data_IF_104137801624
#
_entry.id   IF_104137801624
#
_cell.length_a   1.000
_cell.length_b   1.000
_cell.length_c   1.000
_cell.angle_alpha   90.00
_cell.angle_beta   90.00
_cell.angle_gamma   90.00
#
_symmetry.space_group_name_H-M   'P 1'
#
loop_
_entity.id
_entity.type
_entity.pdbx_description
1 polymer ?
#
# COMPACT_ATOMS: atom_id res chain seq x y z
N UNK A 1 11.89 44.95 -31.11
CA UNK A 1 12.18 44.41 -29.89
C UNK A 1 11.19 43.98 -28.65
N UNK A 2 9.85 44.72 -28.69
CA UNK A 2 8.99 43.99 -27.90
C UNK A 2 8.26 42.76 -28.27
N UNK A 3 8.27 42.52 -29.53
CA UNK A 3 7.70 41.09 -30.22
C UNK A 3 8.63 39.82 -29.57
N UNK A 4 10.42 40.28 -29.30
CA UNK A 4 11.50 39.68 -29.38
C UNK A 4 11.16 39.22 -27.89
N UNK A 5 10.70 40.02 -26.75
CA UNK A 5 10.93 40.23 -25.14
C UNK A 5 9.77 39.23 -24.93
N UNK A 6 8.45 39.21 -25.62
CA UNK A 6 7.67 38.48 -25.27
C UNK A 6 7.64 37.00 -25.90
N UNK A 7 8.65 36.86 -27.37
CA UNK A 7 8.83 35.32 -27.40
C UNK A 7 9.92 34.74 -26.31
N UNK A 8 10.89 35.45 -26.16
CA UNK A 8 11.73 34.81 -24.85
C UNK A 8 10.39 34.96 -23.75
N UNK A 9 10.23 35.60 -23.19
CA UNK A 9 8.93 35.32 -21.80
C UNK A 9 8.16 34.26 -22.27
N UNK A 10 7.69 33.99 -23.53
CA UNK A 10 7.04 32.44 -23.79
C UNK A 10 7.36 31.65 -23.92
N UNK A 11 8.61 31.41 -24.41
CA UNK A 11 9.60 30.25 -24.25
C UNK A 11 10.21 29.68 -23.13
N UNK A 12 10.21 31.11 -22.03
CA UNK A 12 10.50 30.67 -20.34
C UNK A 12 9.25 29.70 -19.90
N UNK A 13 8.27 30.50 -20.32
CA UNK A 13 7.30 29.84 -19.42
C UNK A 13 6.40 28.16 -19.64
N UNK A 14 7.01 28.50 -21.51
CA UNK A 14 6.64 27.16 -21.94
C UNK A 14 7.47 26.02 -21.29
N UNK A 15 8.83 26.18 -21.18
CA UNK A 15 9.99 25.72 -20.58
C UNK A 15 9.73 25.26 -19.00
N UNK A 16 9.07 26.09 -18.24
CA UNK A 16 8.67 25.92 -16.99
C UNK A 16 7.08 24.97 -16.52
N UNK A 17 6.36 25.55 -17.26
CA UNK A 17 5.57 24.48 -17.35
C UNK A 17 5.65 22.46 -17.82
N UNK A 18 6.47 22.33 -18.93
CA UNK A 18 6.70 21.73 -19.34
C UNK A 18 7.86 20.64 -17.83
N UNK A 19 8.71 21.36 -17.29
CA UNK A 19 9.53 21.15 -15.85
C UNK A 19 8.44 20.53 -14.90
N UNK A 20 7.55 21.63 -14.73
CA UNK A 20 6.68 21.61 -13.71
C UNK A 20 5.55 19.91 -13.79
N UNK A 21 4.76 20.26 -15.33
CA UNK A 21 4.18 18.94 -15.44
C UNK A 21 5.18 17.79 -14.89
N UNK A 22 6.13 17.43 -15.80
CA UNK A 22 7.48 16.22 -16.04
C UNK A 22 7.62 15.83 -14.14
N UNK A 23 7.89 16.84 -13.21
CA UNK A 23 8.23 16.50 -11.48
C UNK A 23 6.87 16.49 -10.60
N UNK A 24 6.13 17.38 -11.05
CA UNK A 24 4.84 17.22 -10.12
C UNK A 24 3.79 15.90 -10.39
N UNK A 25 3.95 15.86 -11.75
CA UNK A 25 3.04 14.93 -11.70
C UNK A 25 3.20 13.35 -11.05
N UNK A 26 4.76 12.74 -11.12
CA UNK A 26 5.65 11.69 -10.92
C UNK A 26 5.41 11.98 -9.14
N UNK A 27 5.98 13.31 -8.77
CA UNK A 27 6.01 13.39 -7.30
C UNK A 27 4.27 13.48 -6.92
N UNK A 28 3.34 13.96 -7.16
CA UNK A 28 1.69 13.58 -6.69
C UNK A 28 1.46 12.19 -6.81
N UNK A 29 1.92 11.25 -7.70
CA UNK A 29 1.73 10.19 -8.18
C UNK A 29 2.50 9.12 -7.07
N UNK A 30 4.10 9.49 -6.82
CA UNK A 30 4.67 8.77 -5.93
C UNK A 30 4.03 8.92 -4.29
N UNK A 31 3.60 9.84 -3.84
CA UNK A 31 2.86 9.79 -2.54
C UNK A 31 1.56 9.39 -2.27
N UNK A 32 0.74 9.41 -3.29
CA UNK A 32 -0.53 8.61 -3.20
C UNK A 32 -0.60 7.17 -3.54
N UNK A 33 0.39 6.66 -4.31
CA UNK A 33 0.90 5.44 -4.38
C UNK A 33 1.31 4.79 -3.27
N UNK A 34 2.15 5.28 -2.05
CA UNK A 34 2.51 4.64 -0.98
C UNK A 34 1.90 5.21 0.27
N UNK A 35 0.74 5.89 0.15
CA UNK A 35 -0.55 6.05 1.23
C UNK A 35 -1.49 4.27 0.91
N UNK A 36 -1.68 4.09 -0.48
CA UNK A 36 -2.15 2.84 -0.75
C UNK A 36 -1.77 1.86 -0.54
N UNK A 37 -0.18 1.79 -0.75
CA UNK A 37 0.62 0.25 -0.51
C UNK A 37 0.39 0.25 1.52
N UNK A 38 0.38 1.52 1.83
CA UNK A 38 0.54 1.21 3.55
C UNK A 38 -1.09 0.80 4.11
N UNK A 39 -1.88 1.47 3.28
CA UNK A 39 -3.14 0.87 3.67
C UNK A 39 -3.67 -0.60 3.20
N UNK A 40 -3.18 -1.44 2.03
CA UNK A 40 -3.21 -2.43 2.05
C UNK A 40 -2.68 -3.18 3.19
N UNK A 41 -1.29 -2.93 3.44
CA UNK A 41 -0.32 -3.62 4.57
C UNK A 41 -1.40 -3.81 5.90
N UNK A 42 -2.07 -2.17 6.41
CA UNK A 42 -2.69 -2.36 6.97
C UNK A 42 -4.35 -3.28 7.17
N UNK A 43 -4.63 -3.18 6.17
CA UNK A 43 -5.74 -3.91 5.92
C UNK A 43 -5.74 -5.77 5.83
N UNK A 44 -3.99 -5.88 5.66
CA UNK A 44 -3.73 -7.28 5.55
C UNK A 44 -3.77 -7.54 7.07
N UNK A 45 -3.26 -7.00 7.91
CA UNK A 45 -2.72 -6.93 9.35
C UNK A 45 -4.20 -7.48 10.18
N UNK A 46 -5.38 -6.58 9.35
CA UNK A 46 -6.52 -6.08 10.32
C UNK A 46 -6.97 -7.50 9.60
N UNK A 47 -7.36 -7.88 8.50
CA UNK A 47 -7.46 -9.23 7.84
C UNK A 47 -7.37 -10.49 8.78
N UNK A 48 -6.34 -10.50 8.35
CA UNK A 48 -5.46 -11.58 9.25
C UNK A 48 -5.49 -11.71 10.97
N UNK A 49 -5.71 -10.73 11.68
CA UNK A 49 -6.15 -10.60 12.79
C UNK A 49 -7.75 -11.00 13.32
N UNK A 50 -8.29 -10.28 12.26
CA UNK A 50 -9.78 -10.90 12.38
C UNK A 50 -9.84 -12.59 11.95
N UNK A 51 -9.52 -12.66 10.92
CA UNK A 51 -9.51 -13.86 10.83
C UNK A 51 -8.91 -15.04 11.83
N UNK A 52 -8.22 -14.47 12.84
CA UNK A 52 -7.66 -15.63 14.15
C UNK A 52 -8.57 -15.49 14.38
N UNK A 53 -9.05 -14.19 15.08
CA UNK A 53 -10.28 -13.85 16.01
C UNK A 53 -11.32 -14.86 16.02
N UNK A 54 -11.83 -14.87 14.64
CA UNK A 54 -13.35 -15.25 14.14
C UNK A 54 -13.15 -16.65 13.72
N UNK A 55 -11.93 -17.21 13.41
CA UNK A 55 -11.47 -18.24 13.37
C UNK A 55 -10.51 -19.05 13.72
N UNK A 56 -10.33 -18.91 14.85
CA UNK A 56 -9.18 -19.55 15.75
C UNK A 56 -9.46 -21.68 15.76
N UNK A 57 -10.42 -22.06 15.60
CA UNK A 57 -10.66 -23.29 15.70
C UNK A 57 -10.11 -24.04 13.79
N UNK A 58 -10.03 -22.85 12.90
CA UNK A 58 -9.67 -23.26 11.45
C UNK A 58 -8.37 -23.78 11.56
N UNK A 59 -8.07 -24.59 10.63
CA UNK A 59 -6.28 -24.87 9.89
C UNK A 59 -5.98 -23.51 9.42
N UNK A 60 -4.44 -22.86 9.40
CA UNK A 60 -3.99 -22.26 9.15
C UNK A 60 -3.68 -21.83 7.46
N UNK A 61 -3.96 -23.11 6.77
CA UNK A 61 -4.69 -23.27 5.65
C UNK A 61 -5.70 -22.12 4.94
N UNK A 62 -6.80 -22.61 5.97
CA UNK A 62 -8.11 -22.36 5.07
C UNK A 62 -8.12 -20.86 5.53
N UNK A 63 -7.12 -20.52 6.41
CA UNK A 63 -7.44 -19.15 7.11
C UNK A 63 -6.59 -18.21 6.36
N UNK A 64 -5.46 -18.65 5.87
CA UNK A 64 -4.70 -18.22 5.00
C UNK A 64 -5.54 -17.47 3.47
N UNK A 65 -6.69 -18.81 2.85
CA UNK A 65 -7.04 -18.70 1.88
C UNK A 65 -8.28 -17.52 2.03
N UNK A 66 -9.15 -17.52 2.94
CA UNK A 66 -10.16 -16.30 3.27
C UNK A 66 -9.34 -14.86 3.36
N UNK A 67 -8.25 -14.67 3.98
CA UNK A 67 -7.35 -13.45 4.04
C UNK A 67 -6.97 -13.21 2.81
N UNK A 68 -6.58 -14.05 1.39
CA UNK A 68 -5.90 -14.13 0.37
C UNK A 68 -6.94 -13.50 -0.61
N UNK A 69 -8.55 -14.05 -0.38
CA UNK A 69 -9.55 -13.94 -1.13
C UNK A 69 -10.33 -12.40 -1.04
N UNK A 70 -10.11 -12.18 0.35
CA UNK A 70 -10.17 -10.55 0.88
C UNK A 70 -9.71 -9.50 0.57
N UNK A 71 -8.02 -9.92 0.22
CA UNK A 71 -7.42 -8.86 -0.16
C UNK A 71 -7.30 -8.48 -2.21
N UNK A 72 -7.57 -10.09 -2.88
CA UNK A 72 -8.15 -10.45 -4.33
C UNK A 72 -8.90 -8.92 -4.59
N UNK A 73 -10.56 -9.28 -3.82
CA UNK A 73 -11.40 -8.27 -3.73
C UNK A 73 -11.52 -7.06 -3.10
N UNK A 74 -10.03 -6.74 -2.85
CA UNK A 74 -9.77 -4.92 -2.28
C UNK A 74 -9.09 -4.45 -3.65
N UNK A 75 -8.00 -5.75 -4.20
CA UNK A 75 -7.38 -5.32 -5.09
C UNK A 75 -8.08 -5.40 -6.31
N UNK A 76 -8.79 -5.76 -6.41
CA UNK A 76 -9.91 -5.76 -7.78
C UNK A 76 -10.62 -4.10 -7.80
N UNK A 77 -11.36 -4.29 -6.13
CA UNK A 77 -11.80 -2.98 -6.36
C UNK A 77 -11.10 -1.14 -6.65
N UNK A 78 -10.27 -1.56 -6.13
CA UNK A 78 -8.90 -0.29 -6.23
C UNK A 78 -8.28 -0.37 -7.64
N UNK A 79 -8.19 -1.32 -8.30
CA UNK A 79 -7.92 -1.90 -9.87
C UNK A 79 -6.17 -1.52 -9.68
N UNK A 80 -5.88 -1.94 -8.62
CA UNK A 80 -4.60 -2.35 -8.61
C UNK A 80 -3.59 -3.82 -8.51
N UNK A 81 -3.09 -4.07 -9.71
CA UNK A 81 -2.42 -5.56 -10.21
C UNK A 81 -1.03 -5.72 -8.92
N UNK A 82 -1.66 -6.47 -8.66
CA UNK A 82 -0.69 -7.34 -7.47
C UNK A 82 -0.52 -8.62 -7.65
N UNK A 83 0.83 -9.28 -7.79
CA UNK A 83 1.35 -10.50 -7.93
C UNK A 83 1.14 -11.40 -6.76
N UNK A 84 0.66 -12.77 -7.10
CA UNK A 84 -0.24 -13.74 -5.86
C UNK A 84 1.29 -13.97 -4.62
N UNK A 85 2.63 -13.83 -5.43
CA UNK A 85 2.94 -14.20 -4.61
C UNK A 85 3.64 -12.54 -3.54
N UNK A 86 3.29 -11.53 -4.05
CA UNK A 86 2.74 -10.02 -3.14
C UNK A 86 2.16 -10.40 -1.89
N UNK A 87 1.11 -11.24 -2.66
CA UNK A 87 -0.16 -11.16 -1.55
C UNK A 87 0.59 -12.24 -0.83
N UNK A 88 0.72 -13.43 -0.93
CA UNK A 88 1.47 -14.33 -0.01
C UNK A 88 2.43 -13.54 1.23
N UNK A 89 3.30 -12.97 0.47
CA UNK A 89 4.69 -12.23 1.38
C UNK A 89 3.76 -11.09 2.50
N UNK A 90 2.92 -10.58 2.06
CA UNK A 90 1.96 -9.33 3.28
C UNK A 90 1.16 -10.23 3.90
N UNK A 91 0.94 -11.48 3.67
CA UNK A 91 0.02 -11.99 4.65
C UNK A 91 1.05 -12.93 5.67
N UNK A 92 2.12 -13.55 5.12
CA UNK A 92 3.11 -14.19 6.05
C UNK A 92 3.52 -12.77 6.62
N UNK A 93 4.11 -11.80 6.40
CA UNK A 93 4.84 -10.74 7.29
C UNK A 93 3.65 -10.00 8.07
N UNK A 94 2.32 -10.15 8.18
CA UNK A 94 1.60 -9.67 8.54
C UNK A 94 1.07 -10.48 9.98
N UNK A 95 1.02 -12.26 9.82
CA UNK A 95 1.30 -12.94 10.64
C UNK A 95 2.28 -13.64 11.37
N UNK A 96 3.45 -12.96 10.80
CA UNK A 96 4.91 -12.62 11.47
C UNK A 96 4.75 -11.82 12.75
N UNK A 97 3.88 -10.38 12.13
CA UNK A 97 4.21 -9.25 13.07
C UNK A 97 2.77 -9.74 14.51
N UNK A 98 2.19 -10.32 13.56
CA UNK A 98 1.32 -10.42 15.06
C UNK A 98 1.29 -11.49 15.98
N UNK A 99 2.45 -12.72 15.40
CA UNK A 99 2.84 -13.68 16.33
C UNK A 99 4.46 -12.85 17.34
N UNK A 100 5.20 -12.10 16.64
CA UNK A 100 5.97 -10.96 17.43
C UNK A 100 5.12 -10.29 18.34
N UNK A 101 3.44 -9.85 18.15
CA UNK A 101 3.05 -8.70 19.51
C UNK A 101 2.55 -9.81 20.27
N UNK A 102 2.21 -11.27 20.02
CA UNK A 102 1.51 -12.06 21.07
C UNK A 102 3.04 -12.28 21.95
N UNK A 103 4.02 -12.64 21.83
CA UNK A 103 4.93 -13.10 22.28
C UNK A 103 5.32 -11.58 23.20
N UNK A 104 5.56 -10.77 22.44
CA UNK A 104 5.82 -9.69 23.28
C UNK A 104 4.41 -8.65 24.25
N UNK A 105 3.53 -8.80 23.91
CA UNK A 105 2.49 -9.01 24.96
C UNK A 105 2.77 -10.09 26.40
N UNK A 106 3.02 -11.25 26.18
CA UNK A 106 2.92 -12.57 26.96
C UNK A 106 4.36 -12.36 27.53
N UNK A 107 4.93 -11.47 27.57
CA UNK A 107 6.33 -10.99 28.06
C UNK A 107 5.97 -10.01 29.18
N UNK A 108 5.18 -9.07 28.51
CA UNK A 108 4.59 -7.82 29.85
C UNK A 108 3.67 -8.20 30.54
N UNK A 109 3.28 -9.59 30.66
CA UNK A 109 2.15 -9.49 31.67
C UNK A 109 2.79 -10.65 32.97
N UNK A 110 3.87 -10.60 32.88
CA UNK A 110 4.85 -12.00 33.38
C UNK A 110 5.55 -10.96 34.42
N UNK A 111 5.62 -10.02 34.47
CA UNK A 111 6.67 -9.20 35.75
C UNK A 111 5.53 -8.40 36.55
#
# INVERSE_FOLDING_TARGET
>A
MRDIILEILKLTIMIATFLITRYAIPFIRAKTENSVMQALIDWTMQAVLAAEQCHQAMPGSERKAIVTKFIKRILEQKNIDLSDEEIDVMIEAAVKQMNAAKEIGATAENE
#
